data_IF_835247842124
#
_entry.id   IF_835247842124
#
_cell.length_a   1.000
_cell.length_b   1.000
_cell.length_c   1.000
_cell.angle_alpha   90.00
_cell.angle_beta   90.00
_cell.angle_gamma   90.00
#
_symmetry.space_group_name_H-M   'P 1'
#
loop_
_entity.id
_entity.type
_entity.pdbx_description
1 polymer ?
#
# COMPACT_ATOMS: atom_id res chain seq x y z
N UNK A 1 15.23 6.66 3.41
CA UNK A 1 14.19 5.60 3.89
C UNK A 1 13.73 5.78 5.29
N UNK A 2 13.03 6.21 5.82
CA UNK A 2 12.76 6.62 7.76
C UNK A 2 12.45 4.55 7.67
N UNK A 3 13.26 3.98 8.92
CA UNK A 3 13.37 2.81 9.57
C UNK A 3 11.85 2.17 10.13
N UNK A 4 11.00 3.59 10.36
CA UNK A 4 9.52 3.10 10.38
C UNK A 4 8.71 2.77 9.96
N UNK A 5 9.06 3.18 8.30
CA UNK A 5 8.00 2.77 7.10
C UNK A 5 8.46 1.26 7.12
N UNK A 6 9.72 1.07 7.16
CA UNK A 6 9.66 -0.13 6.46
C UNK A 6 8.84 -1.70 7.54
N UNK A 7 9.15 -1.16 9.34
CA UNK A 7 8.20 -1.98 9.52
C UNK A 7 6.90 -1.77 9.72
N UNK A 8 6.29 -0.52 9.14
CA UNK A 8 4.95 -0.75 9.29
C UNK A 8 4.14 -1.29 8.04
N UNK A 9 5.58 -1.33 7.22
CA UNK A 9 5.01 -2.47 5.93
C UNK A 9 5.29 -3.62 5.97
N UNK A 10 6.02 -4.13 6.68
CA UNK A 10 6.46 -5.87 6.85
C UNK A 10 4.73 -6.48 8.03
N UNK A 11 4.75 -5.32 8.57
CA UNK A 11 3.14 -5.75 9.28
C UNK A 11 1.54 -5.38 8.45
N UNK A 12 1.49 -4.22 7.32
CA UNK A 12 0.77 -4.61 6.66
C UNK A 12 0.70 -5.71 5.66
N UNK A 13 1.52 -6.39 4.99
CA UNK A 13 1.96 -7.54 4.68
C UNK A 13 1.60 -8.71 5.52
N UNK A 14 2.28 -8.67 6.73
CA UNK A 14 1.65 -9.65 7.15
C UNK A 14 0.01 -10.04 7.76
N UNK A 15 -0.51 -8.51 8.09
CA UNK A 15 -2.31 -9.22 8.38
C UNK A 15 -2.77 -9.13 6.94
N UNK A 16 -2.73 -8.53 5.67
CA UNK A 16 -3.08 -9.17 3.96
C UNK A 16 -2.74 -10.15 4.23
N UNK A 17 -1.71 -10.84 4.64
CA UNK A 17 -0.74 -12.25 4.43
C UNK A 17 -2.14 -13.83 5.58
N UNK A 18 -2.26 -12.80 6.38
CA UNK A 18 -3.14 -13.59 7.45
C UNK A 18 -4.57 -14.27 6.98
N UNK A 19 -4.88 -12.52 6.52
CA UNK A 19 -6.25 -12.49 5.71
C UNK A 19 -6.41 -13.52 4.36
N UNK A 20 -5.52 -13.51 3.60
CA UNK A 20 -4.97 -14.37 2.25
C UNK A 20 -4.75 -15.70 2.80
N UNK A 21 -4.01 -16.13 4.15
CA UNK A 21 -4.63 -17.42 4.38
C UNK A 21 -5.76 -18.13 4.64
N UNK A 22 -6.59 -17.48 5.49
CA UNK A 22 -7.42 -17.36 6.34
C UNK A 22 -8.72 -17.46 5.13
N UNK A 23 -8.46 -16.92 4.02
CA UNK A 23 -9.09 -17.70 2.78
C UNK A 23 -10.07 -16.49 3.04
N UNK A 24 -10.02 -15.37 3.20
CA UNK A 24 -11.38 -14.17 3.75
C UNK A 24 -11.02 -13.20 1.96
N UNK A 25 -10.83 -13.44 0.97
CA UNK A 25 -10.68 -12.49 0.02
C UNK A 25 -12.04 -12.02 -0.67
N UNK A 26 -13.08 -12.79 -0.26
CA UNK A 26 -14.39 -12.04 -0.59
C UNK A 26 -15.45 -12.13 0.29
N UNK A 27 -16.53 -11.65 0.20
CA UNK A 27 -17.83 -10.99 1.45
C UNK A 27 -17.96 -12.30 1.51
N UNK A 28 -18.39 -13.75 1.41
CA UNK A 28 -18.43 -14.41 1.70
C UNK A 28 -17.90 -15.72 2.90
N UNK A 29 -16.28 -15.08 2.49
CA UNK A 29 -15.22 -15.75 3.23
C UNK A 29 -14.73 -14.93 4.35
N UNK A 30 -15.50 -13.60 4.73
CA UNK A 30 -15.48 -12.61 5.75
C UNK A 30 -15.33 -13.06 6.64
N UNK A 31 -14.08 -12.90 7.57
CA UNK A 31 -13.80 -13.57 9.19
C UNK A 31 -13.61 -11.99 10.10
N UNK A 32 -13.93 -12.75 11.35
CA UNK A 32 -13.94 -11.31 12.37
C UNK A 32 -12.75 -11.34 12.88
N UNK A 33 -12.28 -10.36 13.08
CA UNK A 33 -10.94 -9.82 13.66
C UNK A 33 -10.19 -10.40 14.50
N UNK A 34 -11.59 -11.28 15.69
CA UNK A 34 -10.58 -11.97 16.49
C UNK A 34 -10.14 -13.24 16.03
N UNK A 35 -11.45 -14.20 15.18
CA UNK A 35 -10.73 -15.36 13.96
C UNK A 35 -9.78 -15.55 13.88
N UNK A 36 -9.27 -14.04 12.98
CA UNK A 36 -7.93 -13.73 12.38
C UNK A 36 -6.82 -13.46 13.73
N UNK A 37 -6.57 -13.17 15.07
CA UNK A 37 -5.99 -13.12 15.79
C UNK A 37 -5.32 -11.65 15.25
N UNK A 38 -6.34 -10.85 15.06
CA UNK A 38 -6.00 -9.36 14.35
C UNK A 38 -6.28 -8.39 15.32
N UNK A 39 -5.69 -7.92 16.32
CA UNK A 39 -5.67 -6.29 17.40
C UNK A 39 -5.74 -5.43 16.50
N UNK A 40 -7.57 -4.90 16.68
CA UNK A 40 -7.11 -3.25 16.30
C UNK A 40 -6.40 -2.26 16.39
N UNK A 41 -5.97 -1.46 15.62
CA UNK A 41 -4.58 -0.40 16.09
C UNK A 41 -4.81 -0.01 14.87
N UNK A 42 -3.35 1.10 14.54
CA UNK A 42 -3.48 2.06 13.53
C UNK A 42 -3.60 1.76 12.63
N UNK A 43 -2.60 0.12 11.89
CA UNK A 43 -2.45 -0.43 10.84
C UNK A 43 -3.85 -0.82 10.23
N UNK A 44 -4.79 -1.28 10.90
CA UNK A 44 -5.77 -1.70 10.49
C UNK A 44 -6.88 -0.34 10.52
N UNK A 45 -6.96 0.34 10.65
CA UNK A 45 -7.21 1.80 10.07
C UNK A 45 -6.80 2.28 9.01
N UNK A 46 -5.51 2.12 8.67
CA UNK A 46 -4.69 2.64 7.56
C UNK A 46 -5.43 1.57 6.58
N UNK A 47 -5.17 0.68 6.56
CA UNK A 47 -6.08 -0.30 5.51
C UNK A 47 -7.30 -0.49 5.50
N UNK A 48 -7.82 0.09 6.31
CA UNK A 48 -9.73 0.24 6.09
C UNK A 48 -9.92 1.88 5.11
N UNK A 49 -8.87 2.56 5.40
CA UNK A 49 -9.20 4.11 4.62
C UNK A 49 -8.33 3.86 3.51
N UNK A 50 -7.42 3.29 3.05
CA UNK A 50 -7.15 2.72 1.67
C UNK A 50 -8.37 1.88 0.91
N UNK A 51 -9.00 1.49 1.34
CA UNK A 51 -10.26 0.04 1.52
C UNK A 51 -9.94 -1.55 0.71
N UNK A 52 -8.44 -1.00 1.17
CA UNK A 52 -7.66 -3.02 1.30
C UNK A 52 -8.27 -3.86 1.76
N UNK A 53 -9.55 -3.56 3.32
CA UNK A 53 -9.97 -4.64 3.93
C UNK A 53 -11.11 -3.92 4.09
N UNK A 54 -11.95 -4.82 3.79
CA UNK A 54 -13.43 -4.23 3.12
C UNK A 54 -14.72 -4.66 4.40
N UNK A 55 -15.28 -4.59 5.09
CA UNK A 55 -16.48 -5.00 5.99
C UNK A 55 -17.51 -5.37 5.20
N UNK A 56 -17.87 -6.62 5.25
CA UNK A 56 -19.02 -7.56 4.62
C UNK A 56 -20.03 -7.32 5.12
N UNK A 57 -20.00 -7.52 6.48
CA UNK A 57 -21.49 -7.85 7.85
C UNK A 57 -20.60 -7.64 9.07
N UNK A 58 -21.68 -7.04 9.99
CA UNK A 58 -21.36 -6.80 11.56
C UNK A 58 -20.12 -7.59 11.83
N UNK A 59 -18.85 -6.68 11.92
CA UNK A 59 -17.84 -7.06 12.54
C UNK A 59 -16.94 -8.34 11.44
N UNK A 60 -17.19 -8.38 10.41
CA UNK A 60 -17.05 -9.45 9.24
C UNK A 60 -16.11 -8.86 8.76
N UNK A 61 -14.61 -8.72 8.29
CA UNK A 61 -13.98 -8.08 7.37
C UNK A 61 -13.18 -9.46 6.14
N UNK A 62 -13.29 -8.79 4.82
CA UNK A 62 -12.22 -9.56 3.80
C UNK A 62 -11.76 -8.22 3.11
N UNK A 63 -10.55 -9.45 2.73
CA UNK A 63 -9.24 -8.50 1.82
C UNK A 63 -10.26 -8.33 0.38
N UNK A 64 -9.93 -6.83 -0.47
CA UNK A 64 -10.11 -6.40 -1.67
C UNK A 64 -8.87 -6.49 -2.20
N UNK A 65 -8.55 -7.99 -2.91
CA UNK A 65 -7.55 -8.14 -3.81
C UNK A 65 -7.35 -6.98 -4.80
N UNK A 66 -8.15 -6.75 -5.90
CA UNK A 66 -8.26 -5.48 -6.45
C UNK A 66 -7.68 -4.37 -6.12
N UNK A 67 -8.17 -3.84 -4.65
CA UNK A 67 -7.74 -2.78 -4.41
C UNK A 67 -6.29 -2.60 -3.64
N UNK A 68 -5.88 -4.19 -2.87
CA UNK A 68 -4.97 -4.14 -2.56
C UNK A 68 -3.68 -4.20 -4.20
N UNK A 69 -4.17 -4.21 -4.76
CA UNK A 69 -3.28 -4.48 -6.40
C UNK A 69 -3.47 -3.01 -6.87
N UNK A 70 -4.18 -2.01 -6.51
CA UNK A 70 -4.35 -0.82 -6.89
C UNK A 70 -3.43 0.31 -5.96
N UNK A 71 -3.34 -0.47 -4.90
CA UNK A 71 -2.54 0.42 -3.88
C UNK A 71 -1.16 0.01 -4.14
N UNK A 72 -0.75 -1.45 -4.63
CA UNK A 72 0.66 -1.85 -5.09
C UNK A 72 0.97 -1.61 -6.67
N UNK A 73 -0.30 -1.14 -7.17
CA UNK A 73 0.12 -0.40 -8.51
C UNK A 73 0.63 1.25 -8.33
N UNK A 74 -0.67 1.76 -7.87
CA UNK A 74 -0.03 3.43 -7.32
C UNK A 74 1.06 3.69 -6.85
N UNK A 75 1.86 2.73 -5.96
CA UNK A 75 2.82 2.78 -5.23
C UNK A 75 4.21 2.57 -6.34
N UNK A 76 4.20 1.55 -7.24
CA UNK A 76 4.99 1.43 -8.72
C UNK A 76 5.24 2.56 -9.55
N UNK A 77 3.60 3.27 -9.61
CA UNK A 77 3.78 4.69 -10.66
C UNK A 77 4.47 5.69 -10.04
N UNK A 78 3.91 6.24 -8.81
CA UNK A 78 4.69 6.98 -7.97
C UNK A 78 6.28 7.06 -7.73
N UNK A 79 6.36 5.69 -7.80
CA UNK A 79 7.96 5.87 -8.16
C UNK A 79 8.79 5.46 -9.46
N UNK A 80 7.84 5.74 -10.79
CA UNK A 80 8.46 5.50 -12.18
C UNK A 80 8.47 7.22 -12.03
N UNK A 81 7.10 7.85 -11.81
CA UNK A 81 6.57 9.21 -11.75
C UNK A 81 7.71 9.93 -11.17
N UNK A 82 8.10 9.87 -9.92
CA UNK A 82 8.92 10.28 -9.48
C UNK A 82 10.63 10.01 -9.95
N UNK A 83 11.40 9.06 -10.79
CA UNK A 83 11.85 8.59 -11.96
C UNK A 83 12.13 9.50 -13.09
N UNK A 84 11.11 9.89 -13.56
CA UNK A 84 10.73 10.66 -14.32
C UNK A 84 10.84 12.05 -14.35
N UNK A 85 10.63 12.41 -13.06
CA UNK A 85 10.64 13.69 -12.42
C UNK A 85 12.19 14.15 -12.08
N UNK A 86 13.25 13.18 -11.92
CA UNK A 86 14.25 13.55 -11.64
C UNK A 86 15.26 13.23 -12.64
N UNK A 87 14.79 12.49 -13.97
CA UNK A 87 15.30 12.82 -15.46
C UNK A 87 14.84 13.61 -16.26
N UNK A 88 14.37 14.52 -16.10
CA UNK A 88 13.51 15.72 -16.30
C UNK A 88 14.39 16.99 -15.55
N UNK A 89 14.52 16.32 -14.27
CA UNK A 89 15.64 17.68 -13.58
C UNK A 89 17.01 17.70 -14.08
N UNK A 90 17.37 16.43 -14.09
CA UNK A 90 18.99 15.87 -14.03
C UNK A 90 19.10 16.97 -15.68
N UNK A 91 17.97 16.54 -16.48
CA UNK A 91 18.43 16.71 -18.18
C UNK A 91 18.61 18.69 -18.18
N UNK A 92 17.22 18.88 -17.31
CA UNK A 92 17.39 20.55 -17.76
C UNK A 92 18.19 21.17 -16.70
N UNK A 93 18.71 20.40 -15.90
CA UNK A 93 20.16 21.19 -14.75
C UNK A 93 21.81 20.87 -16.15
N UNK A 94 21.83 19.93 -16.67
CA UNK A 94 23.01 19.26 -17.66
C UNK A 94 22.47 20.27 -18.72
N UNK A 95 21.30 20.53 -19.93
CA UNK A 95 21.69 21.17 -20.52
C UNK A 95 21.28 22.59 -20.65
N UNK A 96 20.49 23.34 -18.83
CA UNK A 96 20.42 24.43 -18.29
C UNK A 96 21.50 25.02 -18.69
N UNK A 97 22.86 23.70 -17.45
CA UNK A 97 24.37 24.45 -17.31
C UNK A 97 25.12 24.70 -18.61
N UNK A 98 24.60 24.03 -20.13
CA UNK A 98 25.49 24.08 -20.78
C UNK A 98 25.62 25.34 -22.03
N UNK A 99 23.51 25.89 -21.56
CA UNK A 99 23.39 27.16 -22.19
C UNK A 99 23.57 28.16 -21.82
N UNK A 100 24.25 28.26 -20.68
CA UNK A 100 24.57 29.08 -19.95
C UNK A 100 25.87 29.43 -18.81
N UNK A 101 26.47 28.46 -19.39
CA UNK A 101 27.80 28.63 -19.25
C UNK A 101 28.64 29.59 -20.56
N UNK A 102 30.02 30.85 -19.94
CA UNK A 102 30.18 31.73 -20.71
C UNK A 102 31.19 30.81 -21.74
#
# INVERSE_FOLDING_TARGET
>A
MSTFSAILLAKERRLVGRLRTAGAVNPEQARTLEELGISPGVILRRLRERAVIREADTDRFYLDEPSWEAVRRGRRRAIHVLWVVALVVLFAFMFGRKLFAP
#
